data_IF_747470548037
#
_entry.id   IF_747470548037
#
_cell.length_a   1.000
_cell.length_b   1.000
_cell.length_c   1.000
_cell.angle_alpha   90.00
_cell.angle_beta   90.00
_cell.angle_gamma   90.00
#
_symmetry.space_group_name_H-M   'P 1'
#
loop_
_entity.id
_entity.type
_entity.pdbx_description
1 polymer ?
#
# COMPACT_ATOMS: atom_id res chain seq x y z
N UNK A 1 10.74 7.51 1.42
CA UNK A 1 9.72 7.95 0.56
C UNK A 1 8.94 9.32 0.52
N UNK A 2 8.19 9.62 -0.41
CA UNK A 2 7.82 10.76 -0.28
C UNK A 2 6.23 11.11 0.22
N UNK A 3 5.89 11.68 0.84
CA UNK A 3 4.06 11.60 0.86
C UNK A 3 3.50 13.40 0.89
N UNK A 4 2.24 13.16 0.55
CA UNK A 4 1.79 14.43 0.11
C UNK A 4 0.04 14.17 0.38
N UNK A 5 -0.37 15.27 0.64
CA UNK A 5 -1.95 14.82 1.59
C UNK A 5 -2.41 16.25 0.86
N UNK A 6 -3.73 16.49 0.50
CA UNK A 6 -4.62 17.65 0.27
C UNK A 6 -4.89 18.29 1.39
N UNK A 7 -4.36 19.25 1.50
CA UNK A 7 -5.27 20.20 2.82
C UNK A 7 -6.06 21.07 2.20
N UNK A 8 -5.86 21.89 1.15
CA UNK A 8 -6.90 22.92 0.35
C UNK A 8 -7.32 22.09 -0.90
N UNK A 9 -8.87 22.06 -0.73
CA UNK A 9 -9.78 21.68 -1.92
C UNK A 9 -10.79 20.52 -1.08
N UNK A 10 -11.45 19.60 -2.63
CA UNK A 10 -12.02 18.63 -2.14
C UNK A 10 -11.41 17.11 -3.10
N UNK A 11 -10.92 17.63 -4.14
CA UNK A 11 -10.22 17.07 -5.13
C UNK A 11 -9.56 17.52 -6.08
N UNK A 12 -7.92 17.39 -6.44
CA UNK A 12 -6.93 17.62 -7.14
C UNK A 12 -6.05 16.77 -7.88
N UNK A 13 -6.01 16.69 -8.77
CA UNK A 13 -5.11 15.91 -10.09
C UNK A 13 -4.20 16.66 -10.27
N UNK A 14 -2.97 15.94 -10.61
CA UNK A 14 -1.67 16.28 -10.28
C UNK A 14 -1.22 15.31 -11.25
N UNK A 15 -0.78 15.30 -12.73
CA UNK A 15 -0.39 14.23 -13.69
C UNK A 15 -1.22 12.71 -13.46
N UNK A 16 -0.88 11.94 -12.86
CA UNK A 16 -2.19 10.57 -12.96
C UNK A 16 -2.39 10.32 -11.13
N UNK A 17 -1.80 11.21 -10.69
CA UNK A 17 -2.40 11.60 -9.45
C UNK A 17 -3.49 11.78 -8.70
N UNK A 18 -4.61 11.31 -8.42
CA UNK A 18 -5.77 11.36 -8.05
C UNK A 18 -5.27 12.09 -6.46
N UNK A 19 -5.42 13.19 -5.72
CA UNK A 19 -4.98 13.35 -4.68
C UNK A 19 -6.58 13.82 -3.91
N UNK A 20 -7.10 13.38 -3.14
CA UNK A 20 -8.48 13.77 -1.94
C UNK A 20 -8.22 14.45 -0.69
N UNK A 21 -8.95 15.49 -0.50
CA UNK A 21 -8.88 15.91 0.86
C UNK A 21 -9.06 15.30 2.14
N UNK A 22 -7.80 15.28 2.43
CA UNK A 22 -7.46 14.94 3.91
C UNK A 22 -6.45 13.28 3.93
N UNK A 23 -6.30 12.77 2.71
CA UNK A 23 -5.45 11.44 2.19
C UNK A 23 -4.50 12.17 1.59
N UNK A 24 -3.77 11.27 2.74
CA UNK A 24 -1.91 11.18 2.76
C UNK A 24 -1.64 10.24 1.39
N UNK A 25 -0.95 10.54 0.33
CA UNK A 25 -0.36 9.19 -0.57
C UNK A 25 1.27 9.48 -0.51
N UNK A 26 1.26 8.03 -1.38
CA UNK A 26 3.15 7.96 -1.70
C UNK A 26 3.13 8.65 -2.87
N UNK A 27 4.02 9.38 -3.10
CA UNK A 27 4.09 10.14 -4.89
C UNK A 27 6.20 9.88 -4.78
N UNK A 28 6.25 10.14 -5.82
CA UNK A 28 7.72 10.40 -6.54
C UNK A 28 8.04 11.80 -5.99
N UNK A 29 10.07 11.86 -5.72
CA UNK A 29 10.33 12.97 -5.77
C UNK A 29 10.21 14.34 -6.35
N UNK A 30 10.12 14.05 -8.03
CA UNK A 30 9.44 14.96 -8.36
C UNK A 30 8.19 15.91 -8.20
N UNK A 31 7.44 14.78 -7.55
CA UNK A 31 5.63 15.21 -7.56
C UNK A 31 5.80 16.04 -5.94
N UNK A 32 7.01 15.49 -5.00
CA UNK A 32 7.33 16.04 -3.89
C UNK A 32 7.64 17.00 -3.70
N UNK A 33 8.57 17.99 -4.85
CA UNK A 33 9.53 18.51 -4.71
C UNK A 33 8.24 20.00 -5.46
N UNK A 34 7.43 19.72 -6.36
CA UNK A 34 6.59 20.25 -7.39
C UNK A 34 6.02 20.75 -5.62
N UNK A 35 5.17 19.62 -5.61
CA UNK A 35 3.61 20.19 -4.41
C UNK A 35 4.37 20.69 -2.97
N UNK A 36 5.73 20.40 -2.50
CA UNK A 36 6.36 21.54 -1.35
C UNK A 36 6.14 23.11 -1.43
N UNK A 37 5.98 23.33 -2.52
CA UNK A 37 5.71 25.44 -3.24
C UNK A 37 4.51 25.00 -3.20
N UNK A 38 3.41 24.30 -3.22
CA UNK A 38 1.97 24.50 -3.23
C UNK A 38 1.29 24.74 -1.52
N UNK A 39 0.50 26.01 -1.18
CA UNK A 39 -0.19 26.15 -0.13
C UNK A 39 -1.32 25.00 0.09
N UNK A 40 -1.82 24.38 -0.68
CA UNK A 40 -3.28 23.51 -1.03
C UNK A 40 -2.26 21.99 -0.41
N UNK A 41 -0.86 21.72 -0.32
CA UNK A 41 -0.68 20.51 0.28
C UNK A 41 0.40 20.56 1.14
N UNK A 42 -0.15 19.48 1.67
CA UNK A 42 0.94 19.00 2.71
C UNK A 42 1.74 18.08 2.79
N UNK A 43 3.24 17.96 2.53
CA UNK A 43 3.97 17.26 1.67
C UNK A 43 5.26 17.03 3.25
N UNK A 44 5.46 15.50 3.27
CA UNK A 44 6.05 15.16 4.18
C UNK A 44 7.62 14.22 3.42
N UNK A 45 8.56 14.68 3.98
CA UNK A 45 9.46 13.17 3.72
C UNK A 45 9.71 11.81 4.49
N UNK A 46 9.36 11.11 4.62
CA UNK A 46 9.23 9.86 5.47
C UNK A 46 10.25 9.11 4.86
N UNK A 47 11.10 9.16 6.21
CA UNK A 47 12.05 8.04 6.05
C UNK A 47 11.56 6.26 5.85
N UNK A 48 12.01 5.87 5.04
CA UNK A 48 11.50 4.47 4.59
C UNK A 48 11.61 3.67 6.20
N UNK A 49 10.38 3.36 6.92
CA UNK A 49 10.02 2.73 7.74
C UNK A 49 10.33 1.42 7.14
N UNK A 50 11.09 0.65 7.25
CA UNK A 50 11.36 -0.63 6.99
C UNK A 50 10.09 -1.64 7.15
N UNK A 51 8.93 -1.33 7.41
CA UNK A 51 7.60 -1.82 7.73
C UNK A 51 7.60 -2.83 5.77
N UNK A 52 7.65 -3.50 5.96
CA UNK A 52 8.11 -4.28 4.65
C UNK A 52 6.96 -3.34 3.41
N UNK A 53 7.40 -3.64 2.75
CA UNK A 53 6.52 -2.56 1.39
C UNK A 53 5.32 -3.81 1.08
N UNK A 54 3.93 -4.39 1.84
CA UNK A 54 3.29 -5.56 1.52
C UNK A 54 2.55 -5.64 0.35
N UNK A 55 2.44 -4.07 -0.25
CA UNK A 55 1.73 -3.32 -1.48
C UNK A 55 2.25 -3.47 -2.81
N UNK A 56 3.40 -3.05 -2.74
CA UNK A 56 4.30 -2.82 -4.54
C UNK A 56 4.56 -4.05 -5.03
N UNK A 57 3.52 -4.79 -5.46
CA UNK A 57 3.69 -5.53 -6.96
C UNK A 57 4.72 -6.43 -6.68
N UNK A 58 5.37 -6.83 -5.87
CA UNK A 58 6.52 -7.60 -5.39
C UNK A 58 5.87 -9.09 -5.45
N UNK A 59 6.19 -10.47 -5.83
CA UNK A 59 5.24 -11.26 -5.69
C UNK A 59 5.99 -12.22 -4.08
N UNK A 60 4.75 -11.83 -3.16
CA UNK A 60 5.37 -12.43 -1.61
C UNK A 60 5.87 -13.93 -1.75
N UNK A 61 7.18 -13.92 -1.32
CA UNK A 61 7.64 -15.24 -0.97
C UNK A 61 7.12 -15.82 -0.11
N UNK A 62 7.24 -17.86 0.19
CA UNK A 62 6.81 -18.22 1.29
C UNK A 62 7.93 -17.74 2.46
N UNK A 63 9.19 -17.40 2.26
CA UNK A 63 10.27 -17.02 3.54
C UNK A 63 9.85 -15.91 3.66
N UNK A 64 9.11 -14.72 3.05
CA UNK A 64 8.98 -13.83 3.38
C UNK A 64 7.15 -13.49 4.03
N UNK A 65 6.89 -14.44 3.59
CA UNK A 65 5.24 -14.81 4.60
C UNK A 65 5.75 -15.02 5.90
N UNK A 66 6.88 -16.33 5.81
CA UNK A 66 6.67 -16.70 7.34
C UNK A 66 7.32 -16.09 8.39
N UNK A 67 7.71 -14.98 7.57
CA UNK A 67 7.88 -14.03 8.93
C UNK A 67 7.18 -13.20 9.28
N UNK A 68 6.16 -12.70 8.40
CA UNK A 68 5.40 -11.64 8.74
C UNK A 68 4.56 -12.65 10.08
N UNK A 69 3.79 -11.56 10.79
CA UNK A 69 2.78 -11.64 12.01
C UNK A 69 1.36 -12.16 10.67
N UNK A 70 0.60 -12.76 12.11
CA UNK A 70 -0.44 -13.56 11.52
C UNK A 70 -1.37 -11.85 10.66
N UNK A 71 -1.12 -11.34 11.59
CA UNK A 71 -2.45 -10.01 11.11
C UNK A 71 -1.55 -9.48 9.84
N UNK A 72 -0.77 -9.48 9.33
CA UNK A 72 -0.01 -8.69 8.31
C UNK A 72 -0.23 -9.78 7.14
N UNK A 73 -0.23 -11.00 7.21
CA UNK A 73 -0.85 -12.62 6.50
C UNK A 73 -2.04 -11.93 6.06
N UNK A 74 -2.88 -12.02 7.42
CA UNK A 74 -4.22 -11.96 7.04
C UNK A 74 -4.39 -10.14 6.11
N UNK A 75 -4.12 -8.76 6.29
CA UNK A 75 -3.74 -7.56 5.65
C UNK A 75 -3.64 -8.28 4.41
N UNK A 76 -2.35 -8.91 3.72
CA UNK A 76 -2.22 -9.14 2.51
C UNK A 76 -3.04 -9.87 1.57
N UNK A 77 -3.86 -10.89 2.52
CA UNK A 77 -4.78 -11.56 2.21
C UNK A 77 -6.56 -10.81 1.44
N UNK A 78 -6.73 -9.63 2.56
CA UNK A 78 -7.66 -8.69 2.31
C UNK A 78 -7.48 -7.68 1.36
N UNK A 79 -5.84 -7.53 1.03
CA UNK A 79 -5.87 -6.91 -0.18
C UNK A 79 -5.79 -7.29 -1.42
N UNK A 80 -5.29 -8.53 -1.53
CA UNK A 80 -5.55 -9.51 -3.46
C UNK A 80 -6.44 -10.53 -3.19
N UNK A 81 -7.54 -10.52 -2.20
CA UNK A 81 -8.86 -10.76 -2.13
C UNK A 81 -10.03 -9.76 -3.12
N UNK A 82 -10.38 -9.54 -4.34
CA UNK A 82 -10.96 -8.25 -4.58
C UNK A 82 -12.88 -8.91 -3.98
N UNK A 83 -12.97 -8.40 -3.18
CA UNK A 83 -14.15 -8.23 -2.58
C UNK A 83 -14.42 -8.90 -1.02
N UNK A 84 -15.55 -8.53 -0.74
CA UNK A 84 -16.02 -9.50 0.76
C UNK A 84 -15.43 -11.12 1.29
N UNK A 85 -14.51 -11.34 0.36
CA UNK A 85 -14.25 -13.17 0.73
C UNK A 85 -13.58 -12.97 1.80
N UNK A 86 -13.95 -13.40 3.20
CA UNK A 86 -13.30 -13.71 4.16
C UNK A 86 -12.90 -14.95 4.03
N UNK A 87 -11.15 -15.82 3.32
CA UNK A 87 -10.57 -16.68 3.60
C UNK A 87 -10.56 -17.35 4.61
N UNK A 88 -11.20 -18.42 5.68
CA UNK A 88 -10.58 -19.05 6.67
C UNK A 88 -9.39 -20.02 6.26
N UNK A 89 -8.98 -18.91 7.07
CA UNK A 89 -7.26 -20.18 7.38
C UNK A 89 -7.23 -20.60 8.40
N UNK A 90 -6.86 -21.49 9.04
CA UNK A 90 -6.43 -22.59 10.62
C UNK A 90 -5.28 -21.79 10.57
N UNK A 91 -4.19 -22.43 9.90
CA UNK A 91 -2.69 -22.04 10.16
C UNK A 91 -2.03 -20.84 9.27
N UNK A 92 -0.93 -20.87 9.64
CA UNK A 92 0.44 -20.06 9.14
C UNK A 92 0.41 -20.74 7.35
N UNK A 93 0.30 -21.89 6.99
CA UNK A 93 0.50 -22.32 6.00
C UNK A 93 -0.23 -22.53 5.23
N UNK A 94 -1.68 -22.00 5.53
CA UNK A 94 -2.99 -22.25 4.98
C UNK A 94 -2.57 -20.86 4.17
N UNK A 95 -2.27 -19.52 5.51
CA UNK A 95 -2.11 -18.21 4.50
C UNK A 95 -1.06 -18.12 3.58
N UNK A 96 -0.23 -18.70 3.99
CA UNK A 96 0.83 -18.24 3.14
C UNK A 96 0.78 -18.84 1.86
N UNK A 97 -0.08 -20.20 1.73
CA UNK A 97 -0.05 -21.21 0.17
C UNK A 97 -1.34 -20.13 -0.41
N UNK A 98 -2.42 -19.70 0.54
CA UNK A 98 -3.45 -18.78 -0.23
C UNK A 98 -2.71 -17.48 -0.88
N UNK A 99 -1.90 -16.71 -0.52
CA UNK A 99 -1.61 -15.29 -0.58
C UNK A 99 -0.28 -15.64 -2.03
N UNK A 100 0.39 -16.91 -1.90
CA UNK A 100 1.10 -17.30 -3.06
C UNK A 100 0.00 -17.78 -4.37
N UNK A 101 -1.26 -18.67 -4.17
CA UNK A 101 -2.32 -18.82 -4.72
C UNK A 101 -3.23 -17.51 -5.61
N UNK A 102 -3.84 -16.35 -4.88
CA UNK A 102 -4.13 -15.12 -4.49
C UNK A 102 -2.93 -13.86 -5.64
N UNK A 103 -1.69 -13.93 -5.47
CA UNK A 103 -0.59 -13.59 -6.41
C UNK A 103 -0.32 -14.25 -7.57
N UNK A 104 -0.81 -15.36 -8.15
CA UNK A 104 -0.42 -16.09 -9.17
C UNK A 104 -1.88 -15.99 -10.05
N UNK A 105 -3.06 -15.81 -9.15
CA UNK A 105 -4.36 -15.21 -10.15
C UNK A 105 -4.70 -14.28 -10.50
N UNK A 106 -3.50 -13.00 -10.27
CA UNK A 106 -3.45 -11.34 -10.78
C UNK A 106 -2.53 -11.24 -11.81
N UNK A 107 -2.14 -12.35 -11.79
CA UNK A 107 -0.57 -12.18 -13.10
C UNK A 107 -1.48 -12.76 -14.80
#
# INVERSE_FOLDING_TARGET
>A
MYFAKLVGGKTYMIDDHVFTDGVEKVVEKETYEYLKGNTLFEVREGEKIDAPSLFDGEKHTEASLKKLSKAEQDEIIRSLTKGDFIHDTKNEKERVALILELQEQEA
#
